data_IF_195922991349
#
_entry.id   IF_195922991349
#
_cell.length_a   1.000
_cell.length_b   1.000
_cell.length_c   1.000
_cell.angle_alpha   90.00
_cell.angle_beta   90.00
_cell.angle_gamma   90.00
#
_symmetry.space_group_name_H-M   'P 1'
#
loop_
_entity.id
_entity.type
_entity.pdbx_description
1 polymer ?
#
# COMPACT_ATOMS: atom_id res chain seq x y z
N UNK A 1 -24.20 -2.26 -25.26
CA UNK A 1 -23.85 -2.59 -23.60
C UNK A 1 -22.53 -3.20 -23.84
N UNK A 2 -21.24 -3.20 -23.43
CA UNK A 2 -20.39 -4.32 -23.54
C UNK A 2 -20.17 -5.10 -22.78
N UNK A 3 -19.65 -5.96 -23.09
CA UNK A 3 -19.69 -7.07 -21.93
C UNK A 3 -19.44 -7.69 -20.24
N UNK A 4 -19.31 -6.17 -19.85
CA UNK A 4 -18.36 -6.17 -19.01
C UNK A 4 -19.04 -5.37 -17.70
N UNK A 5 -20.08 -4.60 -18.27
CA UNK A 5 -20.75 -4.13 -16.79
C UNK A 5 -22.44 -4.31 -16.58
N UNK A 6 -22.85 -4.55 -15.52
CA UNK A 6 -24.42 -5.13 -15.57
C UNK A 6 -24.68 -6.34 -16.57
N UNK A 7 -23.93 -7.22 -16.43
CA UNK A 7 -23.92 -8.36 -17.15
C UNK A 7 -24.47 -9.96 -16.90
N UNK A 8 -23.95 -9.48 -15.22
CA UNK A 8 -24.65 -10.90 -14.16
C UNK A 8 -25.65 -10.38 -13.19
N UNK A 9 -26.07 -10.97 -13.01
CA UNK A 9 -26.46 -11.53 -11.70
C UNK A 9 -25.83 -11.68 -10.28
N UNK A 10 -26.00 -11.47 -9.21
CA UNK A 10 -25.51 -11.82 -7.79
C UNK A 10 -25.13 -12.78 -7.63
N UNK A 11 -25.93 -14.11 -8.46
CA UNK A 11 -25.82 -15.87 -7.95
C UNK A 11 -24.69 -15.92 -9.12
N UNK A 12 -24.41 -15.32 -10.34
CA UNK A 12 -23.75 -15.82 -11.51
C UNK A 12 -22.14 -15.34 -10.82
N UNK A 13 -22.28 -14.10 -10.04
CA UNK A 13 -21.16 -13.31 -9.69
C UNK A 13 -20.64 -14.47 -8.34
N UNK A 14 -21.32 -14.99 -7.06
CA UNK A 14 -20.98 -16.06 -6.30
C UNK A 14 -20.54 -17.06 -6.86
N UNK A 15 -21.08 -17.85 -8.07
CA UNK A 15 -20.81 -19.06 -8.96
C UNK A 15 -19.08 -19.03 -8.95
N UNK A 16 -18.54 -17.68 -9.13
CA UNK A 16 -17.09 -17.43 -9.61
C UNK A 16 -16.21 -17.12 -8.02
N UNK A 17 -16.46 -17.35 -7.15
CA UNK A 17 -16.19 -16.93 -5.85
C UNK A 17 -15.63 -18.27 -5.29
N UNK A 18 -14.64 -18.98 -5.84
CA UNK A 18 -14.00 -20.14 -4.95
C UNK A 18 -12.46 -19.56 -4.48
N UNK A 19 -12.02 -20.20 -3.47
CA UNK A 19 -10.96 -19.69 -2.78
C UNK A 19 -9.38 -20.19 -3.61
N UNK A 20 -8.74 -19.24 -3.86
CA UNK A 20 -7.83 -18.72 -4.85
C UNK A 20 -6.78 -20.05 -4.80
N UNK A 21 -6.80 -20.68 -6.31
CA UNK A 21 -6.05 -21.66 -6.61
C UNK A 21 -4.66 -21.78 -6.67
N UNK A 22 -3.86 -20.59 -6.74
CA UNK A 22 -2.76 -20.57 -6.85
C UNK A 22 -2.04 -19.61 -5.60
N UNK A 23 -1.89 -20.30 -4.30
CA UNK A 23 -1.15 -19.53 -3.32
C UNK A 23 0.52 -19.32 -3.77
N UNK A 24 0.74 -18.02 -3.41
CA UNK A 24 2.33 -17.61 -3.49
C UNK A 24 2.53 -18.10 -2.05
N UNK A 25 4.11 -18.54 -2.06
CA UNK A 25 4.55 -19.09 -0.50
C UNK A 25 4.39 -18.11 0.18
N UNK A 26 4.60 -18.40 1.94
CA UNK A 26 4.88 -17.28 2.37
C UNK A 26 5.87 -16.81 2.42
N UNK A 27 6.82 -15.53 3.30
CA UNK A 27 8.01 -15.06 3.56
C UNK A 27 8.85 -16.44 4.38
N UNK A 28 9.75 -17.12 3.73
CA UNK A 28 10.69 -18.18 4.33
C UNK A 28 11.64 -17.29 5.37
N UNK A 29 12.18 -18.51 6.22
CA UNK A 29 12.89 -17.61 7.56
C UNK A 29 14.19 -17.54 6.90
N UNK A 30 14.87 -17.92 6.17
CA UNK A 30 15.91 -17.77 5.45
C UNK A 30 16.08 -15.72 5.08
N UNK A 31 14.49 -15.41 4.30
CA UNK A 31 14.24 -14.40 4.09
C UNK A 31 14.37 -13.21 5.79
N UNK A 32 13.73 -13.55 6.05
CA UNK A 32 13.77 -12.48 7.32
C UNK A 32 15.07 -12.34 7.93
N UNK A 33 15.86 -13.66 7.85
CA UNK A 33 17.63 -13.57 8.07
C UNK A 33 18.57 -12.23 7.24
N UNK A 34 18.12 -12.43 5.97
CA UNK A 34 18.41 -11.65 5.12
C UNK A 34 18.04 -10.21 5.08
N UNK A 35 16.89 -9.50 5.66
CA UNK A 35 16.31 -8.46 6.23
C UNK A 35 17.08 -8.26 7.44
N UNK A 36 17.43 -8.98 8.43
CA UNK A 36 18.23 -8.38 9.54
C UNK A 36 19.51 -7.67 9.12
N UNK A 37 20.29 -8.45 7.90
CA UNK A 37 21.47 -8.42 7.51
C UNK A 37 21.68 -7.10 6.68
N UNK A 38 20.44 -7.01 5.91
CA UNK A 38 20.34 -5.64 5.21
C UNK A 38 20.00 -4.60 5.86
N UNK A 39 19.40 -4.96 6.94
CA UNK A 39 19.38 -3.61 7.88
C UNK A 39 20.64 -3.45 9.08
N UNK A 40 21.24 -4.34 9.03
CA UNK A 40 22.89 -3.67 9.68
C UNK A 40 23.29 -3.03 8.41
N UNK A 41 23.89 -3.77 7.48
CA UNK A 41 24.26 -3.20 6.63
C UNK A 41 23.81 -1.96 6.45
N UNK A 42 22.91 -1.12 6.43
CA UNK A 42 22.43 0.16 6.11
C UNK A 42 22.87 0.84 7.54
N UNK A 43 22.32 0.29 8.99
CA UNK A 43 22.55 1.22 9.80
C UNK A 43 24.28 1.17 9.80
N UNK A 44 25.23 0.56 9.30
CA UNK A 44 26.67 1.00 9.55
C UNK A 44 26.55 1.81 8.81
N UNK A 45 26.07 2.00 6.85
CA UNK A 45 26.52 2.91 6.54
C UNK A 45 25.56 4.31 6.96
N UNK A 46 24.66 4.18 7.87
CA UNK A 46 24.21 5.60 8.61
C UNK A 46 24.60 5.90 9.70
N UNK A 47 25.94 5.30 9.92
CA UNK A 47 26.70 5.69 11.61
C UNK A 47 25.48 5.22 12.98
N UNK A 48 24.57 4.17 12.55
CA UNK A 48 23.46 3.96 13.96
C UNK A 48 24.15 2.59 14.21
N UNK A 49 23.60 2.83 15.67
CA UNK A 49 24.32 1.36 16.69
C UNK A 49 23.25 0.48 16.48
N UNK A 50 21.90 0.78 16.77
CA UNK A 50 20.54 0.06 17.16
C UNK A 50 19.35 1.18 16.58
N UNK A 51 18.75 -0.07 16.38
CA UNK A 51 17.60 0.40 15.52
C UNK A 51 16.19 -0.21 16.32
N UNK A 52 15.79 0.46 16.48
CA UNK A 52 14.25 0.46 17.34
C UNK A 52 13.10 -0.01 16.29
N UNK A 53 12.50 -1.40 16.36
CA UNK A 53 11.19 -1.13 15.38
C UNK A 53 9.82 -1.46 15.99
N UNK A 54 8.93 -0.59 15.60
CA UNK A 54 7.59 -0.93 17.41
C UNK A 54 6.97 -1.59 16.15
N UNK A 55 5.86 -2.32 17.03
CA UNK A 55 4.72 -2.83 16.38
C UNK A 55 3.93 -2.23 15.08
N UNK A 56 3.79 -3.15 13.91
CA UNK A 56 3.24 -2.17 12.53
C UNK A 56 3.67 -2.90 12.07
N UNK A 57 3.78 -2.53 10.47
CA UNK A 57 4.53 -3.46 9.34
C UNK A 57 5.84 -3.58 9.04
N UNK A 58 6.25 -2.66 9.60
CA UNK A 58 8.01 -2.92 9.82
C UNK A 58 8.33 -3.90 11.20
N UNK A 59 7.49 -4.36 12.06
CA UNK A 59 8.07 -5.04 13.03
C UNK A 59 7.30 -6.57 11.68
N UNK A 60 6.40 -6.74 11.27
CA UNK A 60 5.59 -7.47 10.18
C UNK A 60 7.09 -8.08 9.23
N UNK A 61 7.54 -7.24 8.83
CA UNK A 61 8.55 -7.19 7.81
C UNK A 61 9.74 -7.91 8.35
N UNK A 62 9.86 -7.33 9.21
CA UNK A 62 11.54 -8.08 10.53
C UNK A 62 11.11 -9.34 11.08
N UNK A 63 10.21 -9.41 11.42
CA UNK A 63 10.22 -10.26 12.50
C UNK A 63 8.83 -11.35 12.31
N UNK A 64 7.88 -10.72 11.67
CA UNK A 64 7.05 -11.37 11.36
C UNK A 64 5.25 -11.56 12.21
N UNK A 65 5.77 -10.55 13.36
CA UNK A 65 4.90 -10.62 13.92
C UNK A 65 4.14 -9.08 13.37
N UNK A 66 2.45 -9.69 13.28
CA UNK A 66 1.56 -8.83 12.57
C UNK A 66 0.31 -7.69 13.35
N UNK A 67 1.19 -7.90 14.90
CA UNK A 67 0.02 -6.98 15.63
C UNK A 67 0.08 -5.77 15.17
N UNK A 68 -1.08 -4.97 15.33
CA UNK A 68 -0.94 -3.68 15.30
C UNK A 68 -0.70 -3.24 16.45
N UNK A 69 -0.09 -1.54 16.33
CA UNK A 69 0.48 -0.42 17.60
C UNK A 69 -0.64 -0.52 18.48
N UNK A 70 0.01 -0.59 19.32
CA UNK A 70 -1.16 -0.19 20.81
C UNK A 70 -0.73 1.18 21.93
N UNK A 71 -1.15 0.86 23.03
CA UNK A 71 -0.63 1.83 24.18
C UNK A 71 0.60 1.03 24.53
N UNK A 72 0.61 -0.15 24.57
CA UNK A 72 1.62 -1.21 25.27
C UNK A 72 3.37 -1.46 24.23
N UNK A 73 4.62 -1.01 24.66
CA UNK A 73 5.64 -1.34 23.66
C UNK A 73 5.52 -2.70 23.92
N UNK A 74 5.11 -3.10 22.16
CA UNK A 74 6.02 -4.14 21.26
C UNK A 74 6.56 -3.47 20.30
N UNK A 75 8.63 -3.99 20.30
CA UNK A 75 9.21 -3.33 19.67
C UNK A 75 10.04 -4.85 18.91
N UNK A 76 10.80 -4.46 18.33
CA UNK A 76 12.51 -5.43 18.04
C UNK A 76 13.45 -3.88 18.22
N UNK A 77 14.38 -4.59 18.62
CA UNK A 77 15.93 -3.52 18.95
C UNK A 77 16.80 -4.59 18.27
N UNK A 78 17.43 -4.47 17.12
CA UNK A 78 18.31 -4.40 16.30
C UNK A 78 20.00 -3.88 16.61
N UNK A 79 20.78 -4.30 16.90
CA UNK A 79 21.94 -3.95 17.40
C UNK A 79 22.56 -4.60 15.77
N UNK A 80 24.04 -3.93 15.33
CA UNK A 80 24.82 -4.31 15.09
C UNK A 80 25.63 -5.93 14.97
N UNK A 81 25.45 -6.42 16.23
CA UNK A 81 25.89 -7.85 16.47
C UNK A 81 24.93 -8.31 17.58
N UNK A 82 24.98 -9.69 17.35
CA UNK A 82 24.48 -10.12 18.16
C UNK A 82 22.61 -11.03 17.73
N UNK A 83 21.76 -11.58 18.48
CA UNK A 83 19.93 -11.83 18.20
C UNK A 83 19.70 -10.54 18.28
N UNK A 84 18.59 -10.09 17.64
CA UNK A 84 17.51 -9.33 17.72
C UNK A 84 16.39 -9.36 19.20
N UNK A 85 16.35 -8.77 19.78
CA UNK A 85 15.83 -8.35 21.37
C UNK A 85 14.39 -7.96 20.61
N UNK A 86 13.21 -8.87 21.64
CA UNK A 86 12.18 -8.36 21.20
C UNK A 86 11.71 -7.81 22.99
N UNK A 87 11.39 -6.79 22.77
CA UNK A 87 10.77 -6.42 23.59
C UNK A 87 8.91 -6.04 23.66
N UNK A 88 8.34 -6.88 25.16
CA UNK A 88 7.26 -7.26 24.81
C UNK A 88 5.99 -7.68 26.28
N UNK A 89 5.15 -7.20 26.28
CA UNK A 89 4.69 -7.26 27.81
C UNK A 89 4.70 -8.85 28.19
N UNK A 90 5.11 -9.01 29.38
CA UNK A 90 5.34 -10.77 30.18
C UNK A 90 3.53 -11.53 29.68
N UNK A 91 2.91 -11.06 29.75
CA UNK A 91 1.60 -11.99 29.46
C UNK A 91 0.98 -11.94 27.92
N UNK A 92 2.11 -11.35 27.22
CA UNK A 92 1.83 -11.52 25.62
C UNK A 92 2.68 -12.60 25.05
N UNK A 93 3.51 -12.64 25.88
CA UNK A 93 4.91 -13.95 25.74
C UNK A 93 4.37 -15.04 24.78
N UNK A 94 3.54 -15.69 24.82
CA UNK A 94 2.88 -17.28 24.50
C UNK A 94 2.64 -16.66 22.97
N UNK A 95 1.34 -15.52 22.77
CA UNK A 95 1.13 -14.97 21.52
C UNK A 95 2.33 -14.73 20.37
N UNK A 96 2.86 -13.84 21.23
CA UNK A 96 4.49 -13.68 20.80
C UNK A 96 5.46 -14.85 20.01
N UNK A 97 5.63 -15.90 21.13
CA UNK A 97 6.61 -17.26 20.31
C UNK A 97 5.07 -18.04 19.23
N UNK A 98 3.96 -17.92 19.31
CA UNK A 98 2.90 -18.62 18.46
C UNK A 98 3.54 -17.61 17.21
N UNK A 99 3.64 -16.62 16.45
CA UNK A 99 3.90 -15.39 15.16
C UNK A 99 4.92 -15.10 14.89
N UNK A 100 6.80 -15.03 15.96
CA UNK A 100 7.57 -14.86 15.73
C UNK A 100 8.34 -15.66 15.02
N UNK A 101 8.91 -14.73 13.39
CA UNK A 101 9.42 -16.41 12.75
C UNK A 101 11.12 -15.63 12.41
N UNK A 102 11.53 -14.89 13.70
CA UNK A 102 13.53 -14.75 13.81
C UNK A 102 13.38 -16.03 15.46
N UNK A 103 14.56 -16.05 15.31
CA UNK A 103 15.48 -16.32 16.56
C UNK A 103 15.92 -14.70 17.21
N UNK A 104 15.00 -14.71 18.44
CA UNK A 104 15.25 -13.39 19.31
C UNK A 104 15.41 -13.64 20.72
N UNK A 105 16.39 -12.92 21.62
CA UNK A 105 16.01 -12.53 22.96
C UNK A 105 14.46 -12.11 23.52
N UNK A 106 13.87 -12.00 24.59
CA UNK A 106 13.02 -11.43 24.64
C UNK A 106 13.44 -10.20 26.45
N UNK A 107 12.67 -9.20 26.37
CA UNK A 107 12.95 -8.42 27.25
C UNK A 107 11.71 -8.17 27.45
N UNK A 108 11.28 -8.83 28.54
CA UNK A 108 9.64 -8.69 28.82
C UNK A 108 9.23 -8.04 30.26
N UNK A 109 8.31 -6.70 30.13
CA UNK A 109 7.82 -6.22 31.13
C UNK A 109 6.30 -6.96 31.57
N UNK A 110 6.95 -6.53 33.26
CA UNK A 110 5.09 -6.36 33.27
C UNK A 110 4.51 -4.81 33.59
N UNK A 111 3.03 -5.18 33.73
CA UNK A 111 2.12 -3.99 33.38
C UNK A 111 2.35 -2.77 33.96
N UNK A 112 3.32 -2.77 35.05
CA UNK A 112 3.54 -1.24 35.79
C UNK A 112 5.28 -0.91 35.53
N UNK A 113 6.02 -1.70 34.90
CA UNK A 113 7.17 -1.70 34.38
C UNK A 113 7.15 -0.90 33.68
N UNK A 114 8.38 0.26 33.44
CA UNK A 114 8.38 0.70 32.42
C UNK A 114 9.74 0.22 31.12
N UNK A 115 8.96 -0.07 30.21
CA UNK A 115 9.85 -1.10 29.19
C UNK A 115 10.48 0.09 28.43
N UNK A 116 10.39 1.10 28.35
CA UNK A 116 11.85 2.02 27.39
C UNK A 116 13.16 1.64 28.66
N UNK A 117 12.97 1.61 29.59
CA UNK A 117 14.42 1.61 30.23
C UNK A 117 14.91 0.10 30.19
N UNK A 118 13.88 -0.66 29.63
CA UNK A 118 14.77 -2.66 28.75
C UNK A 118 15.45 -1.86 27.70
N UNK A 119 14.69 -1.05 26.69
CA UNK A 119 15.46 -0.45 25.56
C UNK A 119 16.71 0.07 25.80
N UNK A 120 16.93 0.82 26.92
CA UNK A 120 18.13 1.67 27.20
C UNK A 120 18.96 0.84 27.84
N UNK A 121 18.18 -0.27 29.02
CA UNK A 121 19.38 -1.28 28.97
C UNK A 121 19.91 -2.12 28.18
N UNK A 122 19.44 -2.60 27.54
CA UNK A 122 19.54 -3.82 26.05
C UNK A 122 21.01 -2.94 25.44
N UNK A 123 20.53 -1.83 25.09
CA UNK A 123 21.42 -0.86 24.03
C UNK A 123 23.40 -0.70 24.82
N UNK A 124 23.22 -0.23 25.99
CA UNK A 124 24.04 -0.79 27.28
C UNK A 124 24.79 -1.76 27.23
N UNK A 125 24.14 -2.89 27.54
CA UNK A 125 24.60 -4.18 27.38
C UNK A 125 25.45 -5.00 26.14
N UNK A 126 24.55 -4.02 25.02
CA UNK A 126 25.30 -4.02 23.65
C UNK A 126 26.21 -3.44 23.13
N UNK A 127 26.86 -2.26 24.22
CA UNK A 127 27.59 -1.14 23.49
C UNK A 127 26.91 -0.43 22.84
N UNK A 128 25.98 0.11 22.18
CA UNK A 128 24.96 1.27 21.30
C UNK A 128 24.48 2.11 21.96
N UNK A 129 25.48 3.05 20.98
CA UNK A 129 25.17 4.46 22.36
C UNK A 129 24.42 5.85 21.10
N UNK A 130 23.81 4.63 19.81
CA UNK A 130 23.24 5.57 18.76
C UNK A 130 21.40 4.68 18.22
N UNK A 131 20.68 5.28 18.74
CA UNK A 131 19.43 4.93 18.29
C UNK A 131 18.74 5.21 16.88
N UNK A 132 18.12 5.04 16.23
CA UNK A 132 17.74 5.31 15.13
C UNK A 132 16.10 4.37 15.02
N UNK A 133 15.41 4.96 15.29
CA UNK A 133 13.50 4.61 15.92
C UNK A 133 13.24 4.79 14.60
N UNK A 134 12.05 3.85 14.35
CA UNK A 134 11.02 3.36 13.63
C UNK A 134 9.77 4.67 13.61
N UNK A 135 9.90 5.31 11.91
CA UNK A 135 9.51 6.97 12.20
C UNK A 135 8.40 6.76 12.08
N UNK A 136 7.27 5.33 11.99
CA UNK A 136 6.17 5.32 12.27
C UNK A 136 5.83 4.78 14.26
N UNK A 137 6.38 5.23 14.69
CA UNK A 137 6.62 4.85 16.47
C UNK A 137 5.68 6.05 16.80
N UNK A 138 4.78 5.64 17.84
CA UNK A 138 3.66 6.70 18.66
C UNK A 138 4.85 7.45 19.21
N UNK A 139 4.49 8.74 18.79
CA UNK A 139 5.51 10.17 19.22
C UNK A 139 5.96 9.95 21.22
N UNK A 140 4.82 8.93 21.82
CA UNK A 140 4.70 8.83 23.09
C UNK A 140 6.35 7.83 23.51
N UNK A 141 6.88 6.97 22.54
CA UNK A 141 7.94 6.28 22.87
C UNK A 141 9.15 6.92 22.15
N UNK A 142 9.36 8.39 21.43
CA UNK A 142 10.60 8.67 21.60
C UNK A 142 10.48 9.72 22.84
N UNK A 143 8.82 10.11 23.17
CA UNK A 143 9.47 10.75 24.84
C UNK A 143 9.94 9.67 25.80
N UNK A 144 9.33 8.76 26.01
CA UNK A 144 9.91 7.04 27.12
C UNK A 144 11.30 6.98 26.74
N UNK A 145 11.87 6.95 26.04
CA UNK A 145 13.20 6.57 25.14
C UNK A 145 14.23 7.79 25.65
N UNK A 146 13.54 9.27 25.36
CA UNK A 146 14.14 10.15 25.66
C UNK A 146 14.35 10.59 27.36
N UNK A 147 13.90 9.83 28.45
CA UNK A 147 13.82 9.62 29.73
C UNK A 147 14.88 9.23 30.09
N UNK A 148 15.65 8.05 29.37
CA UNK A 148 15.98 7.27 29.48
C UNK A 148 17.85 6.95 28.99
N UNK A 149 17.46 7.98 27.70
CA UNK A 149 18.27 8.35 26.39
C UNK A 149 18.83 9.66 26.57
N UNK A 150 19.86 10.36 26.05
CA UNK A 150 20.00 11.64 25.80
C UNK A 150 19.53 12.01 24.49
N UNK A 151 18.77 12.72 24.70
CA UNK A 151 17.64 13.15 23.02
C UNK A 151 18.45 13.05 21.47
N UNK A 152 19.48 13.46 21.74
CA UNK A 152 20.76 13.42 20.87
C UNK A 152 21.39 12.23 20.59
N UNK A 153 20.97 11.49 21.01
CA UNK A 153 21.25 9.48 20.65
C UNK A 153 19.87 9.13 19.52
N UNK A 154 18.92 9.57 19.54
CA UNK A 154 17.74 9.18 18.81
C UNK A 154 17.53 9.89 17.59
N UNK A 155 17.72 9.20 16.43
CA UNK A 155 17.69 9.52 15.07
C UNK A 155 16.25 8.81 14.08
N UNK A 156 16.12 9.63 12.80
CA UNK A 156 14.96 8.42 12.43
C UNK A 156 15.41 7.35 11.49
N UNK A 157 15.23 6.05 11.54
CA UNK A 157 15.07 5.24 10.70
C UNK A 157 14.41 5.16 9.50
N UNK A 158 14.33 6.31 8.98
CA UNK A 158 13.29 6.18 7.55
C UNK A 158 14.38 5.55 6.58
N UNK A 159 15.64 5.99 6.20
CA UNK A 159 16.33 5.79 5.38
C UNK A 159 16.90 4.10 5.56
N UNK A 160 16.79 3.26 7.01
CA UNK A 160 17.37 2.14 7.27
C UNK A 160 16.00 1.06 6.73
N UNK A 161 14.79 1.89 7.01
CA UNK A 161 13.50 1.02 6.89
C UNK A 161 12.87 1.15 4.84
N UNK A 162 12.87 2.02 4.97
CA UNK A 162 13.03 2.07 3.29
C UNK A 162 13.61 1.49 2.57
N UNK A 163 15.24 2.10 3.05
CA UNK A 163 16.27 0.76 1.88
C UNK A 163 16.13 -0.35 2.23
N UNK A 164 15.54 -0.91 3.51
CA UNK A 164 15.21 -2.42 3.12
C UNK A 164 13.87 -2.64 2.50
N UNK A 165 12.72 -1.96 2.66
CA UNK A 165 11.17 -1.96 2.12
C UNK A 165 10.98 -1.65 0.82
N UNK A 166 11.66 -0.73 0.70
CA UNK A 166 11.74 -0.59 -1.15
C UNK A 166 11.64 -1.19 -2.30
N UNK A 167 12.58 -2.02 -2.03
CA UNK A 167 13.13 -3.03 -3.08
C UNK A 167 12.39 -4.47 -2.83
N UNK A 168 11.31 -5.09 -3.37
CA UNK A 168 10.62 -6.13 -2.97
C UNK A 168 11.58 -7.59 -3.11
N UNK A 169 11.57 -8.16 -2.87
CA UNK A 169 11.87 -9.58 -3.19
C UNK A 169 11.12 -10.60 -4.08
N UNK A 170 11.50 -11.34 -4.95
CA UNK A 170 10.69 -12.05 -5.74
C UNK A 170 9.23 -13.15 -5.11
N UNK A 171 9.52 -13.27 -3.29
CA UNK A 171 8.46 -13.76 -2.31
C UNK A 171 7.07 -12.83 -2.54
N UNK A 172 7.85 -11.41 -2.25
CA UNK A 172 7.28 -10.17 -1.78
C UNK A 172 6.31 -9.82 -2.95
N UNK A 173 6.81 -10.06 -3.93
CA UNK A 173 6.09 -10.00 -5.18
C UNK A 173 5.00 -10.22 -5.71
N UNK A 174 5.81 -12.04 -5.44
CA UNK A 174 4.42 -13.21 -5.71
C UNK A 174 2.89 -12.80 -4.75
N UNK A 175 3.46 -12.40 -3.61
CA UNK A 175 2.54 -12.23 -2.63
C UNK A 175 1.39 -10.93 -2.72
N UNK A 176 2.20 -9.99 -3.38
CA UNK A 176 1.22 -8.79 -4.17
C UNK A 176 0.80 -8.81 -5.25
N UNK A 177 1.09 -9.72 -6.15
CA UNK A 177 0.67 -10.22 -7.38
C UNK A 177 -0.35 -11.14 -7.36
N UNK A 178 -0.52 -12.01 -6.19
CA UNK A 178 -2.07 -12.15 -5.82
C UNK A 178 -2.85 -11.85 -5.60
N UNK A 179 -2.33 -10.69 -4.15
CA UNK A 179 -3.68 -10.33 -3.81
C UNK A 179 -4.18 -8.99 -4.66
N UNK A 180 -3.38 -8.44 -5.89
CA UNK A 180 -4.02 -8.13 -7.09
C UNK A 180 -4.70 -8.95 -7.84
N UNK A 181 -4.22 -9.85 -8.55
CA UNK A 181 -5.31 -10.89 -9.19
C UNK A 181 -6.55 -10.96 -8.11
N UNK A 182 -6.52 -11.10 -7.35
CA UNK A 182 -7.94 -11.24 -6.73
C UNK A 182 -8.80 -10.40 -6.27
N UNK A 183 -7.95 -9.20 -6.21
CA UNK A 183 -8.92 -7.65 -6.17
C UNK A 183 -9.32 -7.42 -7.74
N UNK A 184 -8.76 -7.67 -8.69
CA UNK A 184 -8.71 -7.36 -10.12
C UNK A 184 -10.11 -8.22 -10.38
N UNK A 185 -10.41 -9.62 -10.37
CA UNK A 185 -11.42 -10.29 -10.01
C UNK A 185 -12.36 -9.97 -9.49
N UNK A 186 -12.18 -9.52 -7.95
CA UNK A 186 -13.51 -8.65 -7.40
C UNK A 186 -14.21 -7.36 -8.14
N UNK A 187 -13.01 -6.72 -8.66
CA UNK A 187 -13.73 -5.76 -9.50
C UNK A 187 -14.23 -5.95 -10.64
N UNK A 188 -14.05 -7.17 -11.12
CA UNK A 188 -14.52 -7.58 -12.56
C UNK A 188 -15.68 -8.24 -11.87
N UNK A 189 -16.26 -8.53 -11.15
CA UNK A 189 -17.48 -9.43 -10.56
C UNK A 189 -18.36 -8.17 -10.48
N UNK A 190 -17.88 -7.22 -9.47
CA UNK A 190 -18.58 -5.59 -9.06
C UNK A 190 -19.27 -4.74 -10.32
N UNK A 191 -18.20 -4.92 -10.97
CA UNK A 191 -18.98 -4.55 -12.41
C UNK A 191 -19.92 -4.98 -12.63
N UNK A 192 -19.55 -6.55 -13.08
CA UNK A 192 -20.74 -7.62 -13.49
C UNK A 192 -22.14 -7.49 -13.06
N UNK A 193 -21.89 -7.12 -11.42
CA UNK A 193 -23.67 -7.04 -11.24
C UNK A 193 -24.07 -6.10 -10.88
N UNK A 194 -23.20 -4.70 -11.36
CA UNK A 194 -24.11 -3.20 -11.16
C UNK A 194 -25.24 -3.04 -12.30
N UNK A 195 -26.24 -2.47 -11.30
CA UNK A 195 -27.44 -2.29 -12.00
C UNK A 195 -28.66 -0.66 -11.66
N UNK A 196 -29.07 -0.55 -12.69
CA UNK A 196 -29.93 0.61 -12.35
C UNK A 196 -30.30 0.82 -10.60
N UNK A 197 -30.20 1.27 -9.62
CA UNK A 197 -30.83 1.80 -8.26
C UNK A 197 -29.70 0.81 -7.55
N UNK A 198 -28.65 0.11 -8.18
CA UNK A 198 -27.91 -0.28 -7.07
C UNK A 198 -27.19 0.46 -6.09
N UNK A 199 -27.05 0.50 -4.83
CA UNK A 199 -26.81 0.82 -3.88
C UNK A 199 -25.18 0.87 -3.71
N UNK A 200 -24.27 2.17 -3.52
CA UNK A 200 -23.01 2.10 -2.64
C UNK A 200 -22.51 0.53 -1.98
N UNK A 201 -23.31 1.12 -0.86
CA UNK A 201 -23.46 -0.01 0.22
C UNK A 201 -23.32 -1.57 -0.22
N UNK A 202 -24.13 -1.78 -1.13
CA UNK A 202 -24.56 -3.32 -1.64
C UNK A 202 -22.98 -3.38 -2.34
N UNK A 203 -22.37 -2.52 -3.43
CA UNK A 203 -21.43 -3.20 -3.71
C UNK A 203 -20.41 -3.28 -2.66
N UNK A 204 -19.90 -2.25 -1.41
CA UNK A 204 -19.17 -2.50 -0.33
C UNK A 204 -19.27 -3.78 0.21
N UNK A 205 -20.33 -4.15 0.44
CA UNK A 205 -20.67 -5.75 1.00
C UNK A 205 -20.60 -6.75 0.21
N UNK A 206 -20.90 -7.11 -1.25
CA UNK A 206 -20.05 -7.28 -2.03
C UNK A 206 -18.36 -7.90 -2.37
N UNK A 207 -18.04 -6.71 -2.33
CA UNK A 207 -16.36 -6.58 -2.58
C UNK A 207 -15.63 -7.32 -1.72
N UNK A 208 -15.89 -7.07 0.28
CA UNK A 208 -15.61 -7.55 0.89
C UNK A 208 -16.24 -9.42 1.02
N UNK A 209 -17.49 -9.68 0.62
CA UNK A 209 -17.70 -10.92 0.65
C UNK A 209 -16.82 -11.83 -0.37
N UNK A 210 -16.81 -10.96 -1.61
CA UNK A 210 -15.38 -11.15 -2.38
C UNK A 210 -14.12 -11.59 -2.21
N UNK A 211 -13.71 -10.47 -1.34
CA UNK A 211 -12.39 -11.00 -1.38
C UNK A 211 -12.05 -11.65 -0.06
N UNK A 212 -13.13 -11.94 1.00
CA UNK A 212 -13.08 -13.03 1.80
C UNK A 212 -13.47 -14.51 1.35
N UNK A 213 -14.02 -14.72 0.19
CA UNK A 213 -14.62 -16.14 -0.24
C UNK A 213 -13.37 -16.51 -1.18
N UNK A 214 -12.36 -15.21 -2.33
CA UNK A 214 -10.86 -15.81 -2.94
C UNK A 214 -10.20 -15.87 -1.36
N UNK A 215 -10.19 -15.74 -0.39
CA UNK A 215 -9.35 -16.06 0.65
C UNK A 215 -8.32 -14.78 0.74
N UNK A 216 -8.41 -13.71 1.04
CA UNK A 216 -7.66 -12.92 1.70
C UNK A 216 -7.94 -12.65 3.12
N UNK A 217 -6.55 -11.75 3.97
CA UNK A 217 -6.66 -11.93 4.69
C UNK A 217 -7.74 -11.63 6.37
N UNK A 218 -7.84 -10.87 5.64
CA UNK A 218 -8.91 -10.02 6.44
C UNK A 218 -10.47 -9.80 5.50
N UNK A 219 -10.56 -10.02 4.78
CA UNK A 219 -12.01 -9.52 3.81
C UNK A 219 -11.09 -8.16 2.55
N UNK A 220 -11.98 -7.45 2.89
CA UNK A 220 -11.94 -5.89 1.92
C UNK A 220 -10.52 -5.31 2.75
N UNK A 221 -9.19 -5.32 2.72
CA UNK A 221 -8.49 -3.71 3.73
C UNK A 221 -9.16 -2.37 3.42
N UNK A 222 -9.98 -2.12 2.19
CA UNK A 222 -10.30 -1.21 2.31
C UNK A 222 -11.40 -0.79 1.69
N UNK A 223 -12.65 -0.42 1.22
CA UNK A 223 -13.38 0.06 -0.15
C UNK A 223 -14.11 1.16 -0.23
N UNK A 224 -13.53 2.05 -1.55
CA UNK A 224 -14.56 3.24 -1.50
C UNK A 224 -15.65 2.95 -2.75
N UNK A 225 -16.81 3.31 -2.99
CA UNK A 225 -17.49 3.18 -3.91
C UNK A 225 -18.45 4.51 -4.36
N UNK A 226 -18.05 5.25 -5.14
CA UNK A 226 -18.59 6.40 -5.38
C UNK A 226 -19.27 6.63 -6.90
N UNK A 227 -20.40 7.16 -6.95
CA UNK A 227 -21.57 7.59 -8.13
C UNK A 227 -21.42 8.96 -8.56
N UNK A 228 -21.28 8.92 -9.95
CA UNK A 228 -21.57 10.17 -10.57
C UNK A 228 -20.64 11.62 -9.63
N UNK A 229 -21.14 12.71 -9.72
CA UNK A 229 -20.62 13.58 -8.84
C UNK A 229 -19.53 13.41 -7.96
N UNK A 230 -19.91 12.15 -7.00
CA UNK A 230 -19.15 11.92 -5.92
C UNK A 230 -17.63 11.82 -6.23
N UNK A 231 -17.16 10.94 -7.24
CA UNK A 231 -16.38 10.48 -8.33
C UNK A 231 -15.46 11.78 -8.05
N UNK A 232 -15.92 13.14 -8.02
CA UNK A 232 -14.56 14.02 -7.96
C UNK A 232 -14.17 14.48 -6.77
N UNK A 233 -14.16 13.43 -5.73
CA UNK A 233 -13.72 13.68 -4.47
C UNK A 233 -12.61 12.37 -4.41
N UNK A 234 -11.76 12.26 -3.74
CA UNK A 234 -10.50 10.93 -4.27
C UNK A 234 -10.58 10.58 -3.26
N UNK A 235 -10.81 11.14 -2.07
CA UNK A 235 -10.49 10.30 -0.81
C UNK A 235 -12.29 9.71 -0.30
N UNK A 236 -13.48 9.93 -0.95
CA UNK A 236 -14.80 9.93 -0.64
C UNK A 236 -15.63 11.19 0.07
N UNK A 237 -17.52 10.67 -0.34
CA UNK A 237 -17.30 11.84 0.78
C UNK A 237 -18.66 10.69 1.41
N UNK A 238 -19.39 10.89 2.78
CA UNK A 238 -20.31 9.66 3.38
C UNK A 238 -21.54 10.18 2.50
N UNK A 239 -22.28 9.01 2.67
CA UNK A 239 -23.83 8.73 2.14
C UNK A 239 -23.29 7.51 1.03
N UNK A 240 -25.13 7.25 1.59
CA UNK A 240 -25.17 5.80 0.21
C UNK A 240 -25.93 6.40 -0.51
N UNK A 241 -25.13 6.15 -1.75
CA UNK A 241 -25.79 6.62 -3.16
C UNK A 241 -26.27 5.45 -3.79
N UNK A 242 -27.18 5.63 -4.93
CA UNK A 242 -28.16 4.84 -5.60
C UNK A 242 -27.62 4.77 -6.94
N UNK A 243 -26.96 3.76 -7.81
CA UNK A 243 -26.67 4.28 -9.16
C UNK A 243 -27.25 4.19 -10.51
N UNK A 244 -27.38 5.61 -11.17
CA UNK A 244 -28.01 5.98 -12.34
C UNK A 244 -27.52 5.53 -13.43
N UNK A 245 -28.32 5.49 -14.49
CA UNK A 245 -28.18 5.79 -16.30
C UNK A 245 -26.78 7.15 -16.22
N UNK A 246 -25.76 7.13 -16.76
CA UNK A 246 -24.99 8.48 -17.54
C UNK A 246 -24.15 8.89 -16.29
N UNK A 247 -24.49 8.06 -14.79
CA UNK A 247 -23.09 8.47 -13.97
C UNK A 247 -21.98 7.28 -13.94
N UNK A 248 -20.83 7.91 -14.13
CA UNK A 248 -19.75 7.42 -13.76
C UNK A 248 -19.41 6.64 -11.94
N UNK A 249 -19.21 5.45 -12.24
CA UNK A 249 -18.61 4.90 -11.06
C UNK A 249 -17.21 4.44 -10.88
N UNK A 250 -17.22 4.98 -9.73
CA UNK A 250 -15.50 4.92 -9.16
C UNK A 250 -15.65 3.88 -7.92
N UNK A 251 -14.83 2.61 -8.58
CA UNK A 251 -14.53 1.78 -7.32
C UNK A 251 -13.25 1.38 -7.10
N UNK A 252 -12.26 2.26 -5.74
CA UNK A 252 -11.68 1.67 -5.31
C UNK A 252 -11.52 0.43 -3.89
N UNK A 253 -10.47 -0.45 -4.12
CA UNK A 253 -10.22 -1.31 -2.84
C UNK A 253 -8.92 -1.88 -3.18
N UNK A 254 -9.02 -2.94 -2.02
CA UNK A 254 -7.67 -3.72 -2.52
C UNK A 254 -7.96 -4.84 -0.70
N UNK A 255 -6.95 -5.72 -1.05
CA UNK A 255 -7.10 -7.06 -0.06
C UNK A 255 -5.41 -7.22 0.51
N UNK A 256 -4.94 -7.83 1.25
CA UNK A 256 -4.21 -8.07 1.67
C UNK A 256 -4.24 -9.77 1.37
N UNK A 257 -2.75 -10.12 1.43
CA UNK A 257 -2.58 -11.51 1.17
C UNK A 257 -0.74 -11.57 1.78
N UNK A 258 -0.64 -12.40 3.16
CA UNK A 258 0.48 -12.40 4.14
C UNK A 258 0.59 -10.68 4.23
N UNK A 259 -0.41 -10.07 4.26
CA UNK A 259 0.09 -8.76 4.79
C UNK A 259 0.35 -7.82 3.13
N UNK A 260 1.14 -8.36 2.23
CA UNK A 260 1.22 -7.68 0.98
C UNK A 260 -0.32 -7.10 0.67
N UNK A 261 -0.49 -5.76 0.29
CA UNK A 261 -1.51 -5.24 -0.64
C UNK A 261 -2.00 -5.22 -1.84
N UNK A 262 -3.00 -5.19 -2.34
CA UNK A 262 -3.63 -4.92 -3.36
C UNK A 262 -3.83 -3.66 -3.27
N UNK A 263 -4.35 -2.95 -4.07
CA UNK A 263 -4.63 -1.30 -4.43
C UNK A 263 -4.78 -1.06 -5.33
N UNK A 264 -6.46 -0.93 -5.85
CA UNK A 264 -6.77 -0.73 -7.41
C UNK A 264 -8.26 -0.36 -7.67
N UNK A 265 -8.34 1.14 -7.87
CA UNK A 265 -9.01 1.68 -9.17
C UNK A 265 -9.71 1.57 -10.06
N UNK A 266 -10.94 1.05 -10.22
CA UNK A 266 -11.65 1.46 -11.60
C UNK A 266 -12.61 2.65 -11.77
N UNK A 267 -12.45 3.10 -12.82
CA UNK A 267 -13.60 4.26 -13.26
C UNK A 267 -14.70 3.92 -14.68
N UNK A 268 -15.52 3.84 -14.45
CA UNK A 268 -16.42 3.04 -15.95
C UNK A 268 -17.69 4.15 -15.80
N UNK A 269 -18.04 3.91 -17.25
CA UNK A 269 -19.44 4.52 -17.28
C UNK A 269 -20.54 3.27 -17.24
N UNK A 270 -21.80 3.76 -16.06
CA UNK A 270 -22.82 3.22 -16.29
C UNK A 270 -23.91 3.77 -17.21
N UNK A 271 -24.27 2.79 -18.39
CA UNK A 271 -24.98 3.46 -19.79
C UNK A 271 -23.91 4.27 -20.93
N UNK A 272 -24.61 5.56 -21.21
CA UNK A 272 -23.77 6.37 -22.12
C UNK A 272 -23.06 7.29 -21.64
N UNK A 273 -21.39 7.60 -22.11
CA UNK A 273 -20.98 8.18 -21.70
C UNK A 273 -21.35 10.14 -22.39
N UNK A 274 -21.34 10.98 -21.90
CA UNK A 274 -21.09 12.09 -23.16
C UNK A 274 -19.84 12.62 -23.49
N UNK A 275 -19.65 13.55 -24.12
CA UNK A 275 -18.29 13.76 -24.45
C UNK A 275 -17.26 14.40 -23.69
N UNK A 276 -17.38 14.84 -22.31
CA UNK A 276 -16.52 15.00 -21.74
C UNK A 276 -16.00 14.27 -21.05
N UNK A 277 -16.99 13.17 -19.94
CA UNK A 277 -16.63 11.83 -19.23
C UNK A 277 -16.15 11.40 -20.28
N UNK A 278 -15.90 11.09 -21.97
CA UNK A 278 -14.91 10.40 -22.84
C UNK A 278 -13.76 10.82 -22.95
N UNK A 279 -13.82 12.14 -23.04
CA UNK A 279 -12.68 12.76 -23.26
C UNK A 279 -11.16 12.66 -22.03
N UNK A 280 -12.16 12.90 -20.81
CA UNK A 280 -11.32 13.21 -19.25
C UNK A 280 -11.30 11.20 -18.96
N UNK A 281 -11.58 10.70 -19.85
CA UNK A 281 -11.41 9.14 -19.46
C UNK A 281 -10.14 8.53 -20.18
N UNK A 282 -9.94 9.28 -21.88
CA UNK A 282 -9.19 8.84 -22.19
C UNK A 282 -7.47 9.47 -21.80
N UNK A 283 -7.53 10.79 -21.49
CA UNK A 283 -6.60 11.67 -20.57
C UNK A 283 -6.24 10.66 -19.33
N UNK A 284 -6.78 10.55 -18.66
CA UNK A 284 -6.39 9.59 -17.53
C UNK A 284 -5.81 8.51 -17.53
N UNK A 285 -6.45 7.63 -18.83
CA UNK A 285 -5.78 6.44 -19.63
C UNK A 285 -4.21 7.18 -20.13
N UNK A 286 -4.22 8.10 -20.89
CA UNK A 286 -2.96 8.62 -21.67
C UNK A 286 -1.84 9.27 -20.19
N UNK A 287 -2.59 9.76 -19.23
CA UNK A 287 -1.31 10.11 -18.15
C UNK A 287 -1.10 9.09 -17.48
N UNK A 288 -1.40 8.11 -17.48
CA UNK A 288 -0.91 6.70 -16.20
C UNK A 288 -0.50 6.12 -17.24
N UNK A 289 -0.87 5.75 -18.45
CA UNK A 289 0.45 5.05 -19.68
C UNK A 289 1.50 6.26 -19.60
N UNK A 290 1.59 7.23 -19.69
CA UNK A 290 3.04 8.56 -19.68
C UNK A 290 3.43 7.90 -18.48
N UNK A 291 3.17 8.22 -17.11
CA UNK A 291 4.16 7.61 -15.93
C UNK A 291 4.45 6.26 -16.46
N UNK A 292 3.88 5.17 -16.52
CA UNK A 292 4.19 3.64 -16.84
C UNK A 292 5.13 3.87 -17.46
N UNK A 293 5.49 4.38 -18.88
CA UNK A 293 6.21 4.36 -19.97
C UNK A 293 7.85 5.29 -19.60
N UNK A 294 8.16 5.98 -18.41
CA UNK A 294 9.01 6.93 -17.88
C UNK A 294 9.54 5.90 -16.95
N UNK A 295 9.08 4.81 -16.50
CA UNK A 295 9.92 4.06 -15.19
C UNK A 295 10.79 2.62 -16.14
N UNK A 296 11.82 3.63 -15.21
CA UNK A 296 13.02 2.17 -15.35
C UNK A 296 14.36 2.55 -14.53
N UNK A 297 14.93 1.99 -13.96
CA UNK A 297 15.97 1.92 -13.36
C UNK A 297 16.58 3.09 -13.40
N UNK A 298 17.34 4.12 -12.85
CA UNK A 298 17.59 5.33 -12.52
C UNK A 298 17.04 6.56 -13.02
N UNK A 299 15.68 6.35 -13.01
CA UNK A 299 14.47 7.49 -13.54
C UNK A 299 14.34 8.18 -12.04
N UNK A 300 14.14 9.44 -12.02
CA UNK A 300 13.64 9.75 -10.41
C UNK A 300 11.95 9.67 -10.53
N UNK A 301 11.65 9.48 -9.09
CA UNK A 301 10.17 9.50 -8.61
C UNK A 301 9.73 10.40 -9.30
N UNK A 302 10.24 11.77 -9.10
CA UNK A 302 9.27 13.07 -9.67
C UNK A 302 8.76 13.31 -11.13
N UNK A 303 10.30 12.61 -12.16
CA UNK A 303 10.04 12.21 -13.06
C UNK A 303 8.80 11.29 -13.71
N UNK A 304 8.43 10.29 -13.28
CA UNK A 304 7.38 9.97 -13.22
C UNK A 304 6.27 10.31 -13.05
N UNK A 305 6.35 11.21 -12.01
CA UNK A 305 5.02 12.27 -11.71
C UNK A 305 4.70 13.22 -12.91
N UNK A 306 5.84 14.04 -13.13
CA UNK A 306 5.58 15.10 -14.41
C UNK A 306 5.69 14.52 -16.02
N UNK A 307 5.82 12.72 -16.02
CA UNK A 307 5.67 12.09 -16.95
C UNK A 307 4.34 12.65 -17.52
N UNK A 308 3.21 12.10 -15.98
CA UNK A 308 1.72 11.79 -16.45
C UNK A 308 1.31 13.73 -16.70
N UNK A 309 1.40 14.40 -15.73
CA UNK A 309 1.54 16.08 -15.70
C UNK A 309 1.47 16.59 -17.18
N UNK A 310 2.48 16.08 -17.89
CA UNK A 310 2.88 16.63 -19.56
C UNK A 310 2.11 16.02 -20.65
N UNK A 311 1.00 15.06 -20.11
CA UNK A 311 0.06 14.60 -20.81
C UNK A 311 -1.31 15.43 -20.57
N UNK A 312 -1.25 15.59 -19.13
CA UNK A 312 -2.67 16.72 -19.16
C UNK A 312 -2.63 17.91 -19.14
N UNK A 313 -1.24 18.41 -19.14
CA UNK A 313 -0.83 19.77 -19.85
C UNK A 313 -1.44 19.96 -21.13
N UNK A 314 -0.79 19.29 -21.92
CA UNK A 314 -0.97 19.17 -23.70
C UNK A 314 -2.24 18.97 -24.00
N UNK A 315 -3.34 18.15 -23.02
CA UNK A 315 -4.46 18.19 -22.64
C UNK A 315 -5.62 19.14 -21.90
N UNK A 316 -4.67 20.56 -21.90
CA UNK A 316 -5.18 21.57 -21.85
C UNK A 316 -5.89 21.75 -20.18
N UNK A 317 -5.63 20.44 -19.35
CA UNK A 317 -5.62 20.61 -17.92
C UNK A 317 -4.39 21.32 -17.10
N UNK A 318 -4.76 21.05 -15.79
CA UNK A 318 -3.28 21.99 -14.71
C UNK A 318 -3.42 23.37 -14.97
N UNK A 319 -2.31 23.88 -15.44
CA UNK A 319 -0.60 22.80 -15.17
C UNK A 319 -0.47 22.51 -13.30
N UNK A 320 0.09 22.36 -13.04
CA UNK A 320 0.74 21.40 -11.55
C UNK A 320 -0.39 20.51 -11.18
N UNK A 321 -1.01 21.38 -10.14
CA UNK A 321 -2.15 20.97 -9.14
C UNK A 321 -3.25 21.18 -9.46
N UNK A 322 -3.50 22.31 -10.27
CA UNK A 322 -4.62 23.15 -10.94
C UNK A 322 -5.95 22.20 -11.51
N UNK A 323 -6.82 22.53 -11.16
CA UNK A 323 -7.88 22.32 -11.56
C UNK A 323 -8.88 22.51 -12.34
N UNK A 324 -9.28 22.04 -13.52
CA UNK A 324 -9.39 20.76 -13.96
C UNK A 324 -8.26 20.09 -14.32
N UNK A 325 -7.85 18.87 -13.39
CA UNK A 325 -6.07 18.42 -13.12
C UNK A 325 -6.25 17.28 -12.26
N UNK A 326 -4.92 17.35 -12.07
CA UNK A 326 -4.37 16.02 -10.84
C UNK A 326 -3.94 16.91 -9.18
N UNK A 327 -4.87 16.69 -8.40
CA UNK A 327 -4.89 17.53 -7.40
C UNK A 327 -3.78 16.65 -6.33
N UNK A 328 -3.02 15.50 -6.70
CA UNK A 328 -2.47 15.56 -5.74
C UNK A 328 -1.15 14.22 -6.52
N UNK A 329 -0.36 13.59 -5.51
CA UNK A 329 0.83 12.78 -6.64
C UNK A 329 0.33 11.71 -7.57
N UNK A 330 1.44 11.55 -8.98
CA UNK A 330 0.90 10.60 -9.38
C UNK A 330 0.81 8.99 -8.67
N UNK A 331 1.31 8.81 -7.61
CA UNK A 331 1.15 7.27 -7.04
C UNK A 331 2.50 7.24 -5.88
N UNK A 332 2.18 6.09 -5.06
CA UNK A 332 2.55 6.01 -3.47
C UNK A 332 3.64 4.52 -4.18
N UNK A 333 4.87 4.37 -3.00
CA UNK A 333 4.88 2.86 -2.96
C UNK A 333 3.92 2.01 -2.25
N UNK A 334 3.95 0.74 -2.59
CA UNK A 334 2.97 0.20 -1.75
C UNK A 334 3.88 -1.46 -1.53
N UNK A 335 3.39 -1.84 -0.80
CA UNK A 335 3.99 -3.74 0.10
C UNK A 335 3.39 -4.21 1.63
N UNK A 336 3.61 -4.19 2.63
CA UNK A 336 3.27 -4.48 3.55
C UNK A 336 2.21 -3.38 4.40
N UNK A 337 2.55 -2.00 3.65
CA UNK A 337 1.85 -0.95 3.92
C UNK A 337 1.19 -1.04 2.69
N UNK A 338 0.22 0.12 2.70
CA UNK A 338 -1.01 0.42 1.42
C UNK A 338 -0.16 1.55 0.99
N UNK A 339 0.56 2.62 1.91
CA UNK A 339 1.22 3.31 1.40
C UNK A 339 3.05 3.26 1.98
N UNK A 340 3.66 2.94 1.47
CA UNK A 340 5.19 3.51 2.00
C UNK A 340 5.80 3.88 0.30
N UNK A 341 7.27 3.83 1.30
CA UNK A 341 7.99 4.68 0.14
C UNK A 341 8.18 3.37 -1.04
N UNK A 342 8.63 3.88 -2.20
CA UNK A 342 8.90 5.29 -2.31
C UNK A 342 7.99 6.57 -3.03
N UNK A 343 7.45 7.58 -2.73
CA UNK A 343 6.38 8.29 -3.37
C UNK A 343 6.65 9.12 -4.88
N UNK A 344 6.06 9.16 -6.05
CA UNK A 344 5.73 9.21 -7.10
C UNK A 344 5.32 10.61 -7.26
N UNK A 345 6.42 11.46 -6.64
CA UNK A 345 5.78 13.18 -6.46
C UNK A 345 7.01 14.22 -6.79
N UNK A 346 6.37 15.33 -7.03
CA UNK A 346 7.43 16.57 -7.29
C UNK A 346 8.26 16.35 -6.39
N UNK A 347 9.28 17.21 -6.51
CA UNK A 347 10.41 16.93 -5.39
C UNK A 347 11.18 16.05 -4.60
N UNK A 348 10.48 14.52 -4.83
CA UNK A 348 11.53 13.32 -4.83
C UNK A 348 12.47 12.94 -5.74
N UNK A 349 13.59 13.29 -5.79
CA UNK A 349 14.63 12.91 -6.51
C UNK A 349 15.35 11.76 -6.25
N UNK A 350 14.74 10.91 -5.67
CA UNK A 350 14.81 9.26 -5.60
C UNK A 350 14.94 7.95 -6.75
N UNK A 351 16.09 7.87 -7.73
CA UNK A 351 16.30 7.05 -8.07
C UNK A 351 15.48 5.45 -8.26
N UNK A 352 14.51 5.73 -8.92
CA UNK A 352 14.26 4.00 -8.93
C UNK A 352 14.87 2.94 -9.39
N UNK A 353 14.70 1.72 -8.55
CA UNK A 353 15.60 0.78 -8.76
C UNK A 353 14.95 -1.09 -8.80
N UNK A 354 15.32 -1.67 -9.26
CA UNK A 354 14.27 -3.23 -9.82
C UNK A 354 14.07 -3.22 -8.37
N UNK A 355 12.68 -4.08 -8.39
CA UNK A 355 11.76 -4.57 -7.15
C UNK A 355 11.41 -3.66 -6.77
N UNK A 356 11.65 -1.84 -6.55
CA UNK A 356 10.27 -1.13 -6.01
C UNK A 356 9.11 -0.88 -6.70
N UNK A 357 7.55 -1.11 -5.41
CA UNK A 357 6.21 -1.52 -6.48
C UNK A 357 5.86 -0.08 -5.78
N UNK A 358 5.55 0.76 -6.60
CA UNK A 358 4.32 1.92 -6.91
C UNK A 358 2.79 1.58 -7.32
N UNK A 359 1.54 2.36 -6.94
CA UNK A 359 0.83 2.75 -7.57
C UNK A 359 1.34 3.71 -8.64
N UNK A 360 0.27 3.44 -9.94
CA UNK A 360 0.47 4.96 -10.69
C UNK A 360 -1.38 5.09 -10.90
N UNK A 361 -1.69 6.21 -10.59
CA UNK A 361 -2.92 6.39 -10.14
C UNK A 361 -3.03 8.50 -10.55
N UNK A 362 -2.70 8.74 -11.48
CA UNK A 362 -2.58 9.96 -11.94
C UNK A 362 -4.13 10.88 -12.29
N UNK A 363 -5.07 10.82 -11.28
CA UNK A 363 -6.67 10.91 -10.73
C UNK A 363 -7.23 12.52 -11.60
N UNK A 364 -7.42 12.60 -12.94
CA UNK A 364 -8.50 14.12 -12.82
C UNK A 364 -9.38 14.25 -12.07
N UNK A 365 -9.56 15.37 -11.63
CA UNK A 365 -11.23 16.10 -10.78
C UNK A 365 -11.23 17.28 -11.73
N UNK A 366 -12.67 16.91 -12.04
CA UNK A 366 -13.59 18.58 -13.13
C UNK A 366 -13.99 18.62 -11.76
N UNK A 367 -14.12 20.27 -11.30
CA UNK A 367 -14.42 20.76 -10.11
C UNK A 367 -15.80 20.82 -10.19
N UNK A 368 -16.86 19.83 -9.38
CA UNK A 368 -18.36 20.29 -9.38
C UNK A 368 -19.24 19.45 -10.65
N UNK A 369 -18.12 18.26 -11.05
CA UNK A 369 -18.64 17.25 -11.92
C UNK A 369 -18.69 16.17 -11.89
N UNK A 370 -17.20 15.84 -11.81
CA UNK A 370 -16.77 14.07 -11.60
C UNK A 370 -15.24 14.47 -11.48
N UNK A 371 -15.02 12.92 -10.98
CA UNK A 371 -13.62 12.35 -11.14
C UNK A 371 -13.42 11.17 -11.96
N UNK A 372 -12.36 11.27 -12.83
CA UNK A 372 -11.46 9.66 -13.14
C UNK A 372 -10.27 9.77 -12.57
N UNK A 373 -10.14 8.14 -11.40
CA UNK A 373 -9.23 7.30 -11.46
C UNK A 373 -9.04 6.31 -11.87
N UNK A 374 -8.21 6.27 -12.41
CA UNK A 374 -7.36 4.48 -13.11
C UNK A 374 -5.99 4.11 -12.17
N UNK A 375 -5.91 3.29 -11.55
CA UNK A 375 -5.10 2.72 -10.57
C UNK A 375 -4.62 1.09 -10.81
N UNK A 376 -3.41 1.20 -11.33
CA UNK A 376 -2.51 0.10 -11.23
C UNK A 376 -1.21 -0.25 -10.39
N UNK A 377 -1.34 -1.24 -10.07
CA UNK A 377 0.21 -1.33 -9.56
C UNK A 377 1.52 -1.87 -10.40
N UNK A 378 2.44 -0.95 -10.29
CA UNK A 378 3.75 -1.76 -10.98
C UNK A 378 4.90 -2.39 -10.38
N UNK A 379 5.59 -2.80 -10.61
CA UNK A 379 7.05 -3.13 -10.10
C UNK A 379 8.47 -2.95 -11.21
N UNK A 380 9.51 -1.99 -11.23
CA UNK A 380 10.51 -1.87 -11.68
C UNK A 380 11.14 -3.22 -11.79
N UNK A 381 11.44 -3.45 -13.27
CA UNK A 381 12.39 -4.55 -13.58
C UNK A 381 14.08 -4.25 -14.05
N UNK A 382 14.53 -5.02 -14.44
CA UNK A 382 16.05 -4.62 -14.61
C UNK A 382 16.46 -3.58 -15.72
N UNK A 383 15.16 -3.46 -16.80
CA UNK A 383 15.43 -2.59 -18.25
C UNK A 383 13.80 -2.17 -18.10
N UNK A 384 12.66 -1.96 -16.77
CA UNK A 384 11.87 -1.31 -17.62
C UNK A 384 10.84 -1.24 -16.37
N UNK A 385 10.01 -1.40 -16.14
CA UNK A 385 8.61 -1.68 -15.47
C UNK A 385 7.29 -3.15 -15.80
N UNK A 386 7.16 -3.55 -15.02
CA UNK A 386 5.86 -4.30 -15.26
C UNK A 386 4.47 -4.11 -14.29
N UNK A 387 3.15 -4.14 -14.89
CA UNK A 387 2.40 -4.10 -14.48
C UNK A 387 1.94 -5.28 -13.45
N UNK A 388 1.34 -5.25 -12.31
CA UNK A 388 0.82 -6.28 -11.37
C UNK A 388 -0.41 -6.47 -11.94
N UNK A 389 -1.40 -5.73 -12.68
CA UNK A 389 -2.60 -5.83 -12.95
C UNK A 389 -2.85 -5.05 -14.43
N UNK A 390 -3.49 -5.45 -15.72
CA UNK A 390 -3.26 -4.47 -16.64
C UNK A 390 -3.94 -3.97 -17.06
N UNK A 391 -3.87 -2.66 -17.55
CA UNK A 391 -5.06 -1.25 -17.09
C UNK A 391 -6.01 -1.28 -18.08
N UNK A 392 -7.22 -0.37 -17.99
CA UNK A 392 -8.27 -0.42 -18.46
C UNK A 392 -8.29 0.26 -19.88
N UNK A 393 -9.15 -0.48 -20.54
CA UNK A 393 -9.00 -0.35 -22.27
C UNK A 393 -10.18 0.79 -22.47
N UNK A 394 -10.86 0.51 -22.18
CA UNK A 394 -11.97 2.15 -22.40
C UNK A 394 -13.39 2.71 -21.22
N UNK A 395 -13.43 3.44 -21.35
CA UNK A 395 -14.59 4.31 -20.48
C UNK A 395 -15.69 2.61 -19.96
N UNK A 396 -15.72 2.19 -21.07
CA UNK A 396 -17.72 1.00 -20.99
C UNK A 396 -16.29 -0.29 -20.93
N UNK A 397 -15.36 -0.42 -20.85
CA UNK A 397 -14.44 -1.52 -20.88
C UNK A 397 -13.00 -1.49 -19.83
N UNK A 398 -13.62 -1.44 -18.45
CA UNK A 398 -12.24 -1.35 -17.54
C UNK A 398 -11.37 -2.79 -17.34
N UNK A 399 -11.51 -3.65 -18.19
CA UNK A 399 -10.79 -4.61 -17.70
C UNK A 399 -10.44 -5.11 -19.05
N UNK A 400 -8.80 -5.37 -19.46
CA UNK A 400 -8.21 -5.74 -20.32
C UNK A 400 -8.82 -7.22 -20.73
#
# INVERSE_FOLDING_TARGET
>A
MNAQIGHLTLEQARAQLAPWPHRAPPIGDAEYAQRLERARGLMRAQGVDALLVTAGTSLRWFAGVPWGGSERLVAMLLTLEGEPLMVCPVFEEGSLDAVLRIPAGKRLWEEHEDPHALVAQAMVERGARTLALDPEAPYRVQVGLAAHLGATAITSAAAVIDGCRMCKSPAELALMQQACDMTLQVQRLAAGIAREGIGTDELVRFIDEAHRALGADGGSTFCIVQFGHATAFPHGIPGVQHLRRGELVLIDTGCSVQGYNSDVTRTWIFGEADAGQRRIWDLERAAQQAAFDAVRPGVTCEAVDQAARDVLEAGGLGPDYRLPGLPHRTGHGCGLAIHEAPYLVRGNALPLAPGMCCSNEPMIVVPGRFGVRLEDHFHVTADGAQWFTPPSIAIDQPFA
#
